data_IF_810835117471
#
_entry.id   IF_810835117471
#
_cell.length_a   1.000
_cell.length_b   1.000
_cell.length_c   1.000
_cell.angle_alpha   90.00
_cell.angle_beta   90.00
_cell.angle_gamma   90.00
#
_symmetry.space_group_name_H-M   'P 1'
#
loop_
_entity.id
_entity.type
_entity.pdbx_description
1 polymer ?
#
# COMPACT_ATOMS: atom_id res chain seq x y z
N UNK A 1 11.37 47.55 2.13
CA UNK A 1 12.18 46.73 1.38
C UNK A 1 12.59 45.72 2.12
N UNK A 2 13.38 45.75 3.58
CA UNK A 2 14.01 44.39 4.12
C UNK A 2 12.72 43.91 4.80
N UNK A 3 11.45 44.35 5.06
CA UNK A 3 10.62 43.62 5.32
C UNK A 3 9.82 42.48 4.48
N UNK A 4 10.15 42.98 3.01
CA UNK A 4 9.25 42.26 1.82
C UNK A 4 10.04 40.90 1.43
N UNK A 5 11.33 41.14 1.68
CA UNK A 5 12.17 39.78 1.60
C UNK A 5 12.13 38.70 2.80
N UNK A 6 12.17 39.30 4.12
CA UNK A 6 11.63 38.25 4.94
C UNK A 6 10.49 37.35 4.97
N UNK A 7 9.37 38.46 4.78
CA UNK A 7 7.87 36.78 4.16
C UNK A 7 8.37 36.51 2.76
N UNK A 8 9.22 36.83 1.96
CA UNK A 8 9.04 36.07 0.80
C UNK A 8 9.63 34.68 1.33
N UNK A 9 10.95 34.76 2.15
CA UNK A 9 11.76 33.44 2.88
C UNK A 9 10.52 32.18 3.68
N UNK A 10 9.36 33.23 4.35
CA UNK A 10 9.04 32.64 5.34
C UNK A 10 7.89 31.74 4.06
N UNK A 11 7.69 32.44 3.09
CA UNK A 11 6.67 31.32 1.97
C UNK A 11 7.09 30.70 1.84
N UNK A 12 8.36 30.42 1.12
CA UNK A 12 9.31 29.57 0.59
C UNK A 12 9.39 28.64 1.26
N UNK A 13 9.85 28.29 2.66
CA UNK A 13 9.93 27.84 4.10
C UNK A 13 8.25 26.70 3.98
N UNK A 14 7.30 27.76 3.82
CA UNK A 14 6.22 27.00 3.94
C UNK A 14 5.78 25.87 3.04
N UNK A 15 6.32 25.75 1.81
CA UNK A 15 6.02 25.35 0.48
C UNK A 15 6.73 24.11 0.83
N UNK A 16 8.21 23.94 1.58
CA UNK A 16 8.87 22.86 1.60
C UNK A 16 8.07 21.63 2.64
N UNK A 17 7.01 22.14 3.68
CA UNK A 17 6.75 21.69 4.13
C UNK A 17 5.35 21.03 4.05
N UNK A 18 4.87 21.89 2.89
CA UNK A 18 3.28 20.68 2.42
C UNK A 18 3.74 20.34 1.32
N UNK A 19 5.07 19.73 0.81
CA UNK A 19 5.43 19.10 -0.52
C UNK A 19 4.86 17.11 0.37
N UNK A 20 4.37 16.49 0.33
CA UNK A 20 3.71 15.25 0.36
C UNK A 20 3.77 14.54 -1.32
N UNK A 21 4.42 13.05 -0.83
CA UNK A 21 4.84 12.24 -1.86
C UNK A 21 3.14 12.06 -2.70
N UNK A 22 3.05 12.28 -3.52
CA UNK A 22 1.50 12.44 -4.13
C UNK A 22 1.20 10.62 -4.91
N UNK A 23 0.24 10.25 -4.70
CA UNK A 23 -0.24 9.05 -5.61
C UNK A 23 -0.28 9.25 -6.68
N UNK A 24 0.07 7.93 -7.44
CA UNK A 24 0.35 7.71 -9.03
C UNK A 24 -0.73 7.22 -9.58
N UNK A 25 -1.69 7.69 -10.32
CA UNK A 25 -2.47 6.62 -11.24
C UNK A 25 -2.54 6.76 -12.84
N UNK A 26 -2.53 5.48 -13.26
CA UNK A 26 -2.19 5.25 -14.90
C UNK A 26 -3.47 4.39 -15.26
N UNK A 27 -4.15 4.31 -16.21
CA UNK A 27 -5.15 4.26 -17.00
C UNK A 27 -4.80 2.79 -17.27
N UNK A 28 -5.22 1.85 -17.23
CA UNK A 28 -4.94 0.20 -18.08
C UNK A 28 -5.95 -0.33 -18.59
N UNK A 29 -6.02 -0.16 -19.85
CA UNK A 29 -7.53 -0.74 -19.86
C UNK A 29 -8.89 0.01 -19.86
N UNK A 30 -9.95 -1.12 -18.83
CA UNK A 30 -10.80 -0.17 -18.16
C UNK A 30 -10.38 -0.18 -16.63
N UNK A 31 -9.05 -0.58 -16.06
CA UNK A 31 -9.00 -0.41 -14.97
C UNK A 31 -8.20 0.31 -14.60
N UNK A 32 -8.06 1.21 -13.72
CA UNK A 32 -7.15 2.85 -13.26
C UNK A 32 -6.12 1.78 -12.12
N UNK A 33 -4.53 1.73 -12.81
CA UNK A 33 -3.83 1.11 -11.38
C UNK A 33 -3.56 2.23 -10.47
N UNK A 34 -3.17 2.20 -9.37
CA UNK A 34 -2.93 3.29 -8.17
C UNK A 34 -1.65 2.48 -7.56
N UNK A 35 -0.78 3.22 -7.05
CA UNK A 35 0.75 3.29 -6.71
C UNK A 35 0.52 4.38 -5.32
N UNK A 36 0.31 4.16 -4.38
CA UNK A 36 0.39 4.70 -3.06
C UNK A 36 2.18 4.99 -2.65
N UNK A 37 2.39 5.71 -1.65
CA UNK A 37 3.66 5.86 -1.58
C UNK A 37 3.96 6.39 0.19
N UNK A 38 5.19 6.20 0.95
CA UNK A 38 5.58 5.87 2.19
C UNK A 38 6.22 7.82 2.24
N UNK A 39 6.03 8.03 3.07
CA UNK A 39 6.84 9.76 2.93
C UNK A 39 8.38 9.46 2.23
N UNK A 40 8.74 8.83 2.42
CA UNK A 40 10.18 8.37 2.15
C UNK A 40 10.34 8.41 1.02
N UNK A 41 9.16 8.08 -0.08
CA UNK A 41 9.29 7.78 -1.56
C UNK A 41 9.37 6.37 -2.01
N UNK A 42 9.48 5.18 -0.76
CA UNK A 42 9.12 3.79 -0.88
C UNK A 42 7.43 3.19 -1.18
N UNK A 43 6.93 2.57 -2.36
CA UNK A 43 6.13 1.89 -2.38
C UNK A 43 5.35 1.37 -1.20
N UNK A 44 3.69 2.17 -1.00
CA UNK A 44 3.43 1.83 0.26
C UNK A 44 2.10 0.79 0.25
N UNK A 45 1.73 0.88 -1.11
CA UNK A 45 0.66 -0.05 -1.61
C UNK A 45 0.01 -0.20 -2.79
N UNK A 46 0.03 -1.19 -3.81
CA UNK A 46 -0.32 -0.57 -5.01
C UNK A 46 -1.44 -1.92 -5.68
N UNK A 47 -2.01 -1.39 -6.55
CA UNK A 47 -3.03 -2.04 -6.92
C UNK A 47 -4.01 -1.66 -8.18
N UNK A 48 -5.24 -2.32 -8.77
CA UNK A 48 -5.98 -1.75 -9.40
C UNK A 48 -7.49 -1.43 -8.88
N UNK A 49 -8.19 -0.94 -9.45
CA UNK A 49 -9.64 -0.25 -9.17
C UNK A 49 -10.59 -0.11 -10.52
N UNK A 50 -11.22 -1.01 -10.38
CA UNK A 50 -12.25 -1.12 -11.60
C UNK A 50 -13.99 -0.88 -11.25
N UNK A 51 -14.01 0.48 -11.95
CA UNK A 51 -15.31 1.05 -11.76
C UNK A 51 -15.22 1.56 -10.04
N UNK A 52 -14.28 2.28 -9.40
CA UNK A 52 -14.02 2.96 -8.29
C UNK A 52 -14.13 1.62 -7.35
N UNK A 53 -13.89 0.60 -7.58
CA UNK A 53 -13.99 -0.12 -6.26
C UNK A 53 -12.75 -1.03 -6.85
N UNK A 54 -11.91 -1.52 -5.13
CA UNK A 54 -10.99 -2.30 -5.61
C UNK A 54 -10.74 -3.73 -6.56
N UNK A 55 -10.16 -4.01 -7.41
CA UNK A 55 -9.66 -5.20 -7.94
C UNK A 55 -8.97 -5.48 -8.09
N UNK A 56 -8.98 -6.75 -8.29
CA UNK A 56 -7.76 -7.65 -8.42
C UNK A 56 -6.88 -7.99 -7.20
N UNK A 57 -5.33 -8.13 -7.59
CA UNK A 57 -4.25 -8.28 -6.90
C UNK A 57 -3.84 -6.48 -5.93
N UNK A 58 -3.55 -6.65 -5.03
CA UNK A 58 -3.41 -5.56 -4.11
C UNK A 58 -2.35 -5.57 -3.04
N UNK A 59 -0.97 -5.22 -3.05
CA UNK A 59 0.34 -5.53 -2.47
C UNK A 59 0.32 -4.26 -1.51
N UNK A 60 0.54 -4.86 -0.38
CA UNK A 60 0.99 -3.25 0.74
C UNK A 60 2.59 -3.81 0.92
N UNK A 61 3.49 -2.99 1.13
CA UNK A 61 5.23 -2.88 1.65
C UNK A 61 5.02 -2.11 3.04
N UNK A 62 6.35 -2.47 3.47
CA UNK A 62 6.33 -1.67 4.87
C UNK A 62 6.96 -0.78 4.07
N UNK A 63 8.04 0.77 4.95
CA UNK A 63 9.06 1.68 4.56
C UNK A 63 9.96 1.28 3.95
N UNK A 64 10.61 -0.02 4.53
CA UNK A 64 12.30 -0.52 3.69
C UNK A 64 11.85 -1.06 2.68
N UNK A 65 10.54 -1.20 2.13
CA UNK A 65 10.01 -2.22 0.67
C UNK A 65 9.81 -3.00 0.64
N UNK A 66 9.72 -4.15 1.83
CA UNK A 66 9.62 -5.48 2.09
C UNK A 66 7.88 -5.19 1.48
N UNK A 67 7.64 -6.69 1.11
CA UNK A 67 6.00 -6.69 1.54
C UNK A 67 5.44 -7.26 2.88
N UNK A 68 4.49 -6.70 3.26
CA UNK A 68 3.66 -7.05 4.52
C UNK A 68 2.41 -7.41 3.86
N UNK A 69 1.79 -7.36 2.78
CA UNK A 69 0.71 -8.06 2.84
C UNK A 69 0.27 -7.97 1.24
N UNK A 70 -0.33 -9.17 0.92
CA UNK A 70 -0.70 -9.63 -0.48
C UNK A 70 -1.89 -10.06 -0.25
N UNK A 71 -3.13 -10.01 -1.32
CA UNK A 71 -4.04 -10.08 -1.54
C UNK A 71 -5.21 -9.63 -2.62
N UNK A 72 -6.24 -10.38 -2.94
CA UNK A 72 -7.13 -9.97 -4.00
C UNK A 72 -8.49 -9.50 -3.59
N UNK A 73 -9.06 -8.77 -4.09
CA UNK A 73 -10.22 -8.02 -4.36
C UNK A 73 -11.01 -8.40 -5.60
N UNK A 74 -12.28 -8.57 -4.82
CA UNK A 74 -13.18 -9.16 -6.59
C UNK A 74 -14.03 -7.78 -6.08
N UNK A 75 -14.47 -6.86 -6.96
CA UNK A 75 -15.86 -5.65 -6.70
C UNK A 75 -15.60 -5.09 -5.47
N UNK A 76 -14.64 -5.02 -5.13
CA UNK A 76 -14.32 -4.07 -3.57
C UNK A 76 -14.56 -5.25 -2.05
N UNK A 77 -14.23 -6.46 -2.54
CA UNK A 77 -14.38 -7.47 -1.28
C UNK A 77 -13.63 -8.22 -1.92
N UNK A 78 -12.94 -8.44 -0.40
CA UNK A 78 -11.90 -10.02 0.13
C UNK A 78 -12.35 -10.97 -0.69
N UNK A 79 -11.12 -11.56 -1.29
CA UNK A 79 -11.33 -12.82 -1.61
C UNK A 79 -10.33 -14.00 -1.74
N UNK A 80 -10.17 -15.24 -1.77
CA UNK A 80 -8.80 -16.04 -2.10
C UNK A 80 -8.06 -16.07 -0.61
N UNK A 81 -6.91 -16.20 -0.80
CA UNK A 81 -5.79 -16.28 0.06
C UNK A 81 -4.84 -14.88 -0.12
N UNK A 82 -4.95 -14.70 1.65
CA UNK A 82 -4.48 -13.39 1.71
C UNK A 82 -3.34 -13.90 2.86
N UNK A 83 -2.23 -12.98 2.19
CA UNK A 83 -0.58 -13.02 3.12
C UNK A 83 -0.01 -11.92 3.79
N UNK A 84 -0.14 -12.17 4.81
CA UNK A 84 -0.12 -10.89 5.80
C UNK A 84 1.75 -11.65 6.63
N UNK A 85 2.74 -10.92 6.03
CA UNK A 85 4.11 -10.75 7.14
C UNK A 85 4.17 -9.98 8.11
N UNK A 86 4.98 -10.83 9.19
CA UNK A 86 5.46 -9.76 10.48
C UNK A 86 7.32 -10.43 10.06
N UNK A 87 8.14 -9.94 11.24
CA UNK A 87 9.37 -10.02 11.28
C UNK A 87 9.58 -11.84 11.51
N UNK A 88 8.90 -12.58 12.27
CA UNK A 88 8.91 -13.81 12.15
C UNK A 88 7.74 -14.79 11.97
N UNK A 89 6.65 -14.23 11.44
CA UNK A 89 5.67 -14.96 10.93
C UNK A 89 4.97 -15.00 9.34
N UNK A 90 4.40 -16.17 8.87
CA UNK A 90 3.16 -15.75 8.00
C UNK A 90 2.33 -16.04 8.21
N UNK A 91 0.88 -15.03 8.25
CA UNK A 91 -0.31 -15.26 8.15
C UNK A 91 -1.00 -15.38 6.80
N UNK A 92 -1.68 -16.78 6.57
CA UNK A 92 -2.36 -17.09 5.63
C UNK A 92 -3.41 -17.03 5.61
N UNK A 93 -4.50 -15.84 5.45
CA UNK A 93 -5.92 -16.07 5.83
C UNK A 93 -6.97 -16.05 4.29
N UNK A 94 -7.81 -17.39 4.32
CA UNK A 94 -8.63 -17.29 3.31
C UNK A 94 -9.76 -16.76 3.22
N UNK A 95 -10.19 -16.04 2.52
CA UNK A 95 -11.46 -14.79 2.27
C UNK A 95 -12.46 -15.79 1.35
N UNK A 96 -13.63 -15.48 2.35
CA UNK A 96 -14.76 -15.89 1.01
C UNK A 96 -16.08 -14.82 1.43
N UNK A 97 -15.90 -13.44 0.47
CA UNK A 97 -16.71 -12.37 0.31
C UNK A 97 -16.74 -11.77 1.74
N UNK A 98 -14.97 -11.15 1.77
CA UNK A 98 -15.18 -10.29 3.07
C UNK A 98 -14.89 -11.21 4.49
N UNK A 99 -15.27 -12.46 4.63
CA UNK A 99 -15.39 -13.25 5.69
C UNK A 99 -14.19 -14.71 5.82
N UNK A 100 -13.71 -14.19 6.89
CA UNK A 100 -12.35 -15.29 7.07
C UNK A 100 -13.60 -16.91 6.94
N UNK A 101 -12.69 -17.64 5.92
CA UNK A 101 -13.31 -19.13 6.17
C UNK A 101 -11.82 -19.90 7.13
N UNK A 102 -10.75 -19.46 6.38
CA UNK A 102 -9.71 -20.34 7.29
C UNK A 102 -8.14 -19.39 7.72
N UNK A 103 -7.44 -20.02 8.53
CA UNK A 103 -6.16 -19.27 8.98
C UNK A 103 -5.23 -20.07 9.40
N UNK A 104 -4.33 -19.77 8.62
CA UNK A 104 -2.81 -20.63 9.16
C UNK A 104 -1.48 -19.49 9.43
N UNK A 105 -1.28 -19.92 10.23
CA UNK A 105 0.09 -19.24 10.72
C UNK A 105 1.39 -20.13 10.42
N UNK A 106 2.47 -19.16 9.67
CA UNK A 106 3.48 -20.04 9.76
C UNK A 106 4.63 -19.52 10.45
N UNK A 107 5.73 -20.04 11.39
CA UNK A 107 7.05 -19.68 11.72
C UNK A 107 7.94 -19.20 10.63
N UNK A 108 8.84 -18.39 10.62
CA UNK A 108 10.14 -17.85 10.14
C UNK A 108 10.45 -19.47 9.92
N UNK A 109 11.11 -20.32 10.89
CA UNK A 109 11.58 -21.43 11.29
C UNK A 109 10.94 -22.44 10.38
N UNK A 110 9.64 -22.64 10.19
CA UNK A 110 8.90 -23.72 9.32
C UNK A 110 9.23 -23.34 8.10
N UNK A 111 9.14 -22.33 7.96
CA UNK A 111 9.76 -21.87 6.56
C UNK A 111 10.68 -21.79 5.86
N UNK A 112 11.53 -22.09 6.64
CA UNK A 112 13.24 -21.98 6.41
C UNK A 112 13.77 -23.25 6.44
N UNK A 113 12.91 -24.52 7.56
CA UNK A 113 12.73 -26.02 7.55
C UNK A 113 13.01 -26.95 6.49
N UNK A 114 13.41 -26.13 5.56
CA UNK A 114 12.82 -27.34 4.14
C UNK A 114 14.18 -28.15 3.42
#
# INVERSE_FOLDING_TARGET
MKKVIIMAALLISCIFYAQEVQPKYEVVGNEVKATYFHDNGQVKQEGNYLSGKLQGKWISYNENGNKVAIGEYNNGVKVGKWFFWTDDTLNEVDYTGNRVADVRKWSKEALVKN
#
